data_IF_031563638194
#
_entry.id   IF_031563638194
#
_cell.length_a   1.000
_cell.length_b   1.000
_cell.length_c   1.000
_cell.angle_alpha   90.00
_cell.angle_beta   90.00
_cell.angle_gamma   90.00
#
_symmetry.space_group_name_H-M   'P 1'
#
loop_
_entity.id
_entity.type
_entity.pdbx_description
1 polymer ?
#
# COMPACT_ATOMS: atom_id res chain seq x y z
N UNK A 1 -31.80 -0.89 -41.88
CA UNK A 1 -31.10 -2.43 -41.07
C UNK A 1 -29.92 -2.18 -40.34
N UNK A 2 -29.37 -2.10 -39.41
CA UNK A 2 -28.11 -1.41 -38.85
C UNK A 2 -27.11 -2.55 -38.52
N UNK A 3 -25.98 -2.37 -39.46
CA UNK A 3 -25.11 -3.82 -39.82
C UNK A 3 -24.62 -4.10 -37.99
N UNK A 4 -24.88 -5.36 -37.74
CA UNK A 4 -24.80 -5.75 -36.67
C UNK A 4 -23.44 -6.08 -36.48
N UNK A 5 -22.43 -5.88 -37.30
CA UNK A 5 -20.88 -5.79 -37.76
C UNK A 5 -20.35 -4.81 -37.26
N UNK A 6 -20.83 -3.31 -37.66
CA UNK A 6 -20.32 -2.68 -37.32
C UNK A 6 -20.32 -1.87 -36.02
N UNK A 7 -21.45 -2.35 -35.11
CA UNK A 7 -22.35 -1.73 -33.79
C UNK A 7 -21.31 -3.02 -32.77
N UNK A 8 -20.78 -4.47 -33.06
CA UNK A 8 -19.90 -5.40 -32.13
C UNK A 8 -18.85 -4.38 -32.41
N UNK A 9 -18.18 -4.32 -33.32
CA UNK A 9 -16.73 -3.44 -33.33
C UNK A 9 -16.78 -1.95 -32.56
N UNK A 10 -17.50 -1.45 -32.74
CA UNK A 10 -17.70 -0.37 -32.22
C UNK A 10 -17.48 -0.65 -30.30
N UNK A 11 -18.60 -1.19 -29.64
CA UNK A 11 -18.65 -1.44 -28.63
C UNK A 11 -17.35 -2.14 -28.09
N UNK A 12 -16.31 -3.04 -28.71
CA UNK A 12 -15.14 -4.04 -28.64
C UNK A 12 -14.57 -2.98 -28.33
N UNK A 13 -14.00 -1.76 -29.15
CA UNK A 13 -12.99 -1.03 -28.86
C UNK A 13 -13.58 0.31 -27.57
N UNK A 14 -14.36 0.23 -27.48
CA UNK A 14 -15.24 1.05 -26.19
C UNK A 14 -14.63 0.47 -25.31
N UNK A 15 -15.05 -0.63 -24.78
CA UNK A 15 -14.85 -1.59 -23.61
C UNK A 15 -12.92 -1.85 -24.08
N UNK A 16 -12.55 -1.78 -24.47
CA UNK A 16 -10.90 -2.06 -24.54
C UNK A 16 -10.45 -0.45 -24.34
N UNK A 17 -10.89 0.25 -24.27
CA UNK A 17 -10.28 1.64 -23.67
C UNK A 17 -10.69 1.86 -22.34
N UNK A 18 -11.93 1.52 -22.16
CA UNK A 18 -11.92 1.25 -20.73
C UNK A 18 -11.37 0.79 -19.81
N UNK A 19 -11.38 -0.61 -19.84
CA UNK A 19 -10.56 -1.75 -19.42
C UNK A 19 -8.97 -1.11 -19.24
N UNK A 20 -8.33 -0.47 -20.38
CA UNK A 20 -6.97 -0.18 -20.00
C UNK A 20 -6.79 1.87 -18.88
N UNK A 21 -7.69 2.67 -18.85
CA UNK A 21 -8.01 3.29 -17.95
C UNK A 21 -8.57 2.94 -16.85
N UNK A 22 -9.02 1.56 -16.57
CA UNK A 22 -9.39 1.20 -15.41
C UNK A 22 -8.07 0.62 -15.00
N UNK A 23 -7.45 0.13 -15.48
CA UNK A 23 -6.25 -0.75 -15.18
C UNK A 23 -4.72 0.10 -14.97
N UNK A 24 -4.87 0.65 -15.65
CA UNK A 24 -4.22 2.11 -15.07
C UNK A 24 -4.23 2.92 -14.04
N UNK A 25 -5.35 2.98 -13.78
CA UNK A 25 -6.03 3.88 -12.50
C UNK A 25 -5.84 3.04 -11.08
N UNK A 26 -5.97 1.35 -11.48
CA UNK A 26 -5.66 0.14 -10.55
C UNK A 26 -3.83 -0.02 -10.00
N UNK A 27 -3.55 0.54 -10.99
CA UNK A 27 -1.53 0.29 -10.83
C UNK A 27 -1.68 1.29 -10.05
N UNK A 28 -2.13 2.77 -10.49
CA UNK A 28 -1.35 3.97 -9.16
C UNK A 28 -2.03 3.90 -8.21
N UNK A 29 -3.09 3.04 -7.84
CA UNK A 29 -3.69 3.15 -6.41
C UNK A 29 -2.81 2.11 -5.92
N UNK A 30 -2.20 0.96 -6.37
CA UNK A 30 -1.53 -0.32 -6.00
C UNK A 30 -0.49 0.15 -5.38
N UNK A 31 0.54 1.48 -6.50
CA UNK A 31 1.22 1.16 -6.33
C UNK A 31 1.77 2.66 -4.73
N UNK A 32 0.78 3.37 -5.19
CA UNK A 32 0.15 4.35 -4.05
C UNK A 32 0.05 3.41 -2.44
N UNK A 33 -0.25 2.68 -2.44
CA UNK A 33 -0.43 1.96 -0.93
C UNK A 33 0.33 0.98 -1.06
N UNK A 34 1.57 0.81 -1.69
CA UNK A 34 2.41 -0.72 -1.74
C UNK A 34 3.27 -0.30 -0.21
N UNK A 35 3.82 0.59 -0.03
CA UNK A 35 4.45 0.53 1.90
C UNK A 35 4.16 0.07 2.63
N UNK A 36 3.00 0.85 2.57
CA UNK A 36 1.41 0.54 3.60
C UNK A 36 1.46 -0.89 4.17
N UNK A 37 1.04 -1.56 2.63
CA UNK A 37 0.39 -2.72 2.43
C UNK A 37 1.62 -3.73 2.81
N UNK A 38 2.27 -3.53 2.52
CA UNK A 38 4.13 -4.66 2.89
C UNK A 38 4.04 -4.37 3.96
N UNK A 39 4.02 -3.17 4.62
CA UNK A 39 4.39 -3.63 6.43
C UNK A 39 3.65 -4.15 7.22
N UNK A 40 2.70 -3.93 6.43
CA UNK A 40 0.99 -4.45 7.60
C UNK A 40 1.40 -6.02 7.24
N UNK A 41 1.73 -6.65 5.86
CA UNK A 41 1.85 -7.92 5.58
C UNK A 41 2.93 -8.60 6.29
N UNK A 42 3.90 -7.54 5.84
CA UNK A 42 5.70 -8.25 6.75
C UNK A 42 5.37 -8.38 8.47
N UNK A 43 4.70 -7.56 8.85
CA UNK A 43 3.99 -7.42 10.33
C UNK A 43 3.19 -8.56 10.69
N UNK A 44 2.22 -8.82 10.13
CA UNK A 44 0.71 -9.88 10.51
C UNK A 44 1.55 -11.27 9.87
N UNK A 45 2.34 -11.50 9.19
CA UNK A 45 3.51 -13.05 9.12
C UNK A 45 3.85 -13.60 10.21
N UNK A 46 4.75 -12.23 10.88
CA UNK A 46 5.26 -12.42 11.97
C UNK A 46 4.74 -11.26 13.17
N UNK A 47 3.66 -11.62 13.86
CA UNK A 47 3.48 -10.60 14.68
C UNK A 47 3.96 -10.40 16.06
N UNK A 48 4.69 -9.52 16.11
CA UNK A 48 5.83 -9.45 17.57
C UNK A 48 5.75 -7.94 17.72
N UNK A 49 5.46 -7.66 19.44
CA UNK A 49 5.58 -6.72 19.64
C UNK A 49 5.70 -6.08 21.22
N UNK A 50 6.63 -4.92 20.95
CA UNK A 50 7.61 -5.10 22.47
C UNK A 50 7.03 -3.42 22.69
N UNK A 51 7.34 -2.93 23.90
CA UNK A 51 7.38 -1.88 24.36
C UNK A 51 9.01 -1.02 24.10
N UNK A 52 9.15 0.03 23.54
CA UNK A 52 10.23 0.63 23.01
C UNK A 52 10.37 2.07 23.59
N UNK A 53 11.31 2.45 24.19
CA UNK A 53 11.92 3.55 24.79
C UNK A 53 12.25 4.64 24.05
N UNK A 54 11.88 5.68 24.15
CA UNK A 54 12.05 6.80 23.68
C UNK A 54 13.43 7.34 24.30
N UNK A 55 15.03 7.31 23.75
CA UNK A 55 15.84 7.75 24.15
C UNK A 55 16.22 9.34 23.13
N UNK A 56 15.60 10.03 22.36
CA UNK A 56 16.29 10.73 21.77
C UNK A 56 14.96 11.63 21.16
N UNK A 57 14.45 12.88 21.55
CA UNK A 57 13.55 14.15 20.62
C UNK A 57 13.85 15.06 20.36
N UNK A 58 13.69 15.50 19.32
CA UNK A 58 14.18 16.70 18.76
C UNK A 58 12.92 17.18 17.42
N UNK A 59 13.00 18.42 17.93
CA UNK A 59 12.03 19.58 17.36
C UNK A 59 12.18 19.70 15.82
N UNK A 60 11.49 19.84 14.96
CA UNK A 60 11.26 19.46 13.76
C UNK A 60 11.88 20.82 12.97
N UNK A 61 12.99 21.14 12.30
CA UNK A 61 13.54 22.54 12.49
C UNK A 61 12.12 23.20 10.69
N UNK A 62 11.52 22.22 10.20
CA UNK A 62 10.73 22.95 9.28
C UNK A 62 9.44 23.27 9.86
N UNK A 63 8.73 22.18 11.18
CA UNK A 63 7.74 22.68 11.11
C UNK A 63 7.58 22.70 12.80
N UNK A 64 7.36 23.09 13.93
CA UNK A 64 7.71 23.89 15.01
C UNK A 64 6.58 22.92 15.82
N UNK A 65 5.29 22.65 15.28
CA UNK A 65 4.11 21.40 15.90
C UNK A 65 4.54 20.25 15.50
N UNK A 66 5.99 19.43 15.02
CA UNK A 66 6.23 17.77 14.86
C UNK A 66 7.40 18.01 16.01
N UNK A 67 7.66 17.01 16.83
CA UNK A 67 8.75 16.18 17.32
C UNK A 67 9.24 14.73 15.99
N UNK A 68 10.49 15.12 16.09
CA UNK A 68 10.92 13.76 15.14
C UNK A 68 11.30 13.14 16.77
N UNK A 69 10.93 11.82 17.06
CA UNK A 69 10.72 10.65 18.34
C UNK A 69 11.84 9.33 17.59
N UNK A 70 12.97 9.54 18.40
CA UNK A 70 13.57 8.30 17.98
C UNK A 70 13.47 7.67 19.46
N UNK A 71 13.29 5.73 19.12
CA UNK A 71 13.10 5.27 19.78
C UNK A 71 14.03 3.97 19.64
N UNK A 72 14.41 2.99 20.76
CA UNK A 72 14.98 2.03 20.91
C UNK A 72 14.25 0.89 21.77
N UNK A 73 14.29 -0.91 21.19
CA UNK A 73 13.58 -2.02 21.96
C UNK A 73 14.44 -2.75 21.58
N UNK A 74 14.70 -3.87 22.22
CA UNK A 74 14.97 -5.27 22.29
C UNK A 74 14.25 -6.40 21.59
N UNK A 75 14.58 -6.53 19.98
CA UNK A 75 14.18 -7.68 19.04
C UNK A 75 14.07 -8.94 20.33
N UNK A 76 13.40 -10.18 19.62
CA UNK A 76 13.06 -11.74 19.72
C UNK A 76 14.70 -11.97 19.79
N UNK A 77 15.76 -11.89 18.76
CA UNK A 77 16.74 -12.08 19.31
C UNK A 77 17.32 -11.33 19.53
N UNK A 78 17.69 -10.66 20.78
CA UNK A 78 18.71 -10.05 21.87
C UNK A 78 19.07 -8.87 21.09
N UNK A 79 18.85 -8.19 20.01
CA UNK A 79 19.04 -7.79 19.25
C UNK A 79 18.58 -6.06 19.35
N UNK A 80 19.00 -5.17 19.76
CA UNK A 80 18.64 -3.56 20.24
C UNK A 80 18.20 -2.92 18.43
N UNK A 81 17.08 -2.51 18.15
CA UNK A 81 16.53 -2.14 17.18
C UNK A 81 16.61 -0.75 17.42
N UNK A 82 16.97 0.38 16.40
CA UNK A 82 16.68 1.76 16.83
C UNK A 82 15.24 1.97 15.70
N UNK A 83 14.38 2.77 16.00
CA UNK A 83 13.73 3.42 14.69
C UNK A 83 13.24 5.31 14.99
N UNK A 84 12.76 5.46 14.24
CA UNK A 84 12.33 7.13 14.56
C UNK A 84 10.86 7.38 13.63
N UNK A 85 9.78 8.46 14.45
CA UNK A 85 9.18 9.00 13.24
C UNK A 85 8.70 10.04 14.00
N UNK A 86 7.97 10.89 13.10
CA UNK A 86 7.48 12.63 13.10
C UNK A 86 6.50 12.23 13.39
N UNK A 87 6.06 13.26 14.64
CA UNK A 87 4.43 12.85 15.52
C UNK A 87 4.11 14.72 15.21
N UNK A 88 2.85 15.04 15.46
CA UNK A 88 2.74 16.48 15.46
C UNK A 88 1.74 16.15 17.22
N UNK A 89 2.66 17.33 17.74
CA UNK A 89 1.77 17.66 18.92
C UNK A 89 0.96 18.61 19.36
N UNK A 90 -0.08 18.50 19.70
CA UNK A 90 -1.57 18.96 20.33
C UNK A 90 -1.10 19.47 21.95
N UNK A 91 -1.23 18.29 22.11
CA UNK A 91 -1.22 18.23 24.04
C UNK A 91 -0.74 16.87 24.07
N UNK A 92 0.26 17.24 25.31
CA UNK A 92 1.11 16.49 26.46
C UNK A 92 2.22 16.02 25.20
N UNK A 93 3.46 16.44 25.24
CA UNK A 93 4.26 15.96 24.20
C UNK A 93 5.29 15.00 25.13
N UNK A 94 5.25 13.87 24.21
CA UNK A 94 6.28 12.61 25.33
C UNK A 94 7.41 13.11 25.48
N UNK A 95 7.70 12.44 26.88
CA UNK A 95 9.38 12.56 27.49
C UNK A 95 10.01 11.68 26.70
N UNK A 96 11.49 11.93 27.05
CA UNK A 96 12.54 10.62 27.62
C UNK A 96 12.28 10.04 28.39
N UNK A 97 12.52 8.80 27.56
CA UNK A 97 12.16 7.87 28.66
C UNK A 97 10.48 7.22 28.65
N UNK A 98 9.79 8.01 27.99
CA UNK A 98 8.38 7.44 27.79
C UNK A 98 8.33 5.88 27.65
N UNK A 99 7.62 5.39 27.49
CA UNK A 99 7.33 4.43 26.91
C UNK A 99 5.90 3.95 25.63
N UNK A 100 6.86 3.38 24.43
CA UNK A 100 5.99 3.68 22.88
C UNK A 100 5.79 1.44 22.43
N UNK A 101 4.06 1.56 22.70
CA UNK A 101 3.94 0.15 21.99
C UNK A 101 4.52 0.04 20.40
N UNK A 102 5.23 -0.83 19.81
CA UNK A 102 5.97 -0.70 18.34
C UNK A 102 5.27 -1.99 18.23
N UNK A 103 4.50 -2.54 17.17
CA UNK A 103 4.86 -3.48 16.35
C UNK A 103 5.91 -3.66 15.29
N UNK A 104 6.42 -4.51 15.09
CA UNK A 104 7.58 -4.96 14.34
C UNK A 104 7.48 -6.24 13.91
N UNK A 105 7.84 -7.17 12.57
CA UNK A 105 8.01 -8.56 11.60
C UNK A 105 9.21 -8.90 12.25
N UNK A 106 9.54 -10.20 12.82
CA UNK A 106 10.43 -10.98 12.73
C UNK A 106 10.98 -11.11 11.73
N UNK A 107 10.76 -10.98 10.86
CA UNK A 107 11.28 -11.52 9.39
C UNK A 107 12.48 -10.06 8.53
N UNK A 108 12.13 -9.12 9.24
CA UNK A 108 13.06 -7.81 9.20
C UNK A 108 12.53 -6.68 9.73
N UNK A 109 13.80 -6.55 10.19
CA UNK A 109 13.92 -5.22 11.60
C UNK A 109 13.99 -3.82 11.04
N UNK A 110 13.33 -3.77 9.27
CA UNK A 110 12.98 -2.37 8.46
C UNK A 110 11.47 -2.28 8.53
N UNK A 111 10.64 -3.42 8.94
CA UNK A 111 9.31 -3.01 9.07
C UNK A 111 8.92 -2.82 10.25
N UNK A 112 8.92 -1.79 11.14
CA UNK A 112 8.27 -1.24 12.17
C UNK A 112 7.39 -0.54 11.95
N UNK A 113 6.67 -0.13 12.92
CA UNK A 113 5.49 0.69 13.05
C UNK A 113 4.91 1.12 14.86
N UNK A 114 3.94 1.96 15.05
CA UNK A 114 3.23 2.34 15.77
C UNK A 114 2.15 1.64 15.92
N UNK A 115 1.58 0.86 17.25
CA UNK A 115 0.53 -0.12 17.03
C UNK A 115 -0.38 0.43 17.14
N UNK A 116 -0.63 1.69 16.83
CA UNK A 116 -1.76 2.84 16.41
C UNK A 116 -2.05 2.76 15.47
N UNK A 117 -1.23 3.02 14.73
CA UNK A 117 -0.79 2.89 13.21
C UNK A 117 -0.97 1.89 12.18
N UNK A 118 -0.66 0.95 12.85
CA UNK A 118 -0.38 -0.57 12.16
C UNK A 118 -1.85 -1.22 11.80
N UNK A 119 -2.88 -0.71 12.86
CA UNK A 119 -4.47 -0.55 12.87
C UNK A 119 -4.78 -0.56 11.83
N UNK A 120 -4.57 0.95 11.12
CA UNK A 120 -4.64 1.84 10.24
C UNK A 120 -4.10 1.75 9.24
N UNK A 121 -2.69 0.70 8.68
CA UNK A 121 -2.44 -0.07 7.87
C UNK A 121 -3.14 -1.23 6.77
N UNK A 122 -3.99 -1.53 7.51
CA UNK A 122 -5.44 -2.63 7.43
C UNK A 122 -5.71 -2.10 5.74
N UNK A 123 -5.89 -1.24 6.23
CA UNK A 123 -7.21 -0.70 4.85
C UNK A 123 -6.26 -0.77 3.92
N UNK A 124 -5.08 0.01 3.84
CA UNK A 124 -4.32 0.46 3.03
C UNK A 124 -3.60 -1.50 2.19
N UNK A 125 -3.18 -2.27 2.98
CA UNK A 125 -3.09 -3.62 2.68
C UNK A 125 -4.43 -4.11 1.35
N UNK A 126 -5.70 -4.06 2.48
CA UNK A 126 -7.31 -4.57 1.33
C UNK A 126 -7.31 -3.83 0.14
N UNK A 127 -7.21 -2.36 0.06
CA UNK A 127 -7.56 -1.56 -0.97
C UNK A 127 -6.22 -2.39 -2.07
N UNK A 128 -4.77 -2.33 -1.47
CA UNK A 128 -3.81 -3.33 -2.69
C UNK A 128 -4.10 -4.58 -2.57
N UNK A 129 -4.17 -5.22 -2.42
CA UNK A 129 -5.26 -6.37 -2.50
C UNK A 129 -6.36 -6.30 -3.45
N UNK A 130 -7.22 -5.57 -3.29
CA UNK A 130 -8.15 -5.09 -4.44
C UNK A 130 -7.85 -4.61 -5.82
N UNK A 131 -6.86 -3.53 -5.58
CA UNK A 131 -6.10 -2.77 -6.89
C UNK A 131 -5.54 -3.94 -7.57
N UNK A 132 -4.76 -4.90 -6.90
CA UNK A 132 -4.33 -6.16 -7.38
C UNK A 132 -4.88 -7.18 -8.43
N UNK A 133 -5.93 -7.08 -7.97
CA UNK A 133 -7.38 -8.15 -8.03
C UNK A 133 -7.76 -7.81 -9.80
N UNK A 134 -8.08 -6.77 -9.21
CA UNK A 134 -8.75 -5.72 -10.29
C UNK A 134 -7.96 -5.33 -11.36
N UNK A 135 -6.59 -5.25 -11.37
CA UNK A 135 -5.31 -5.07 -12.20
C UNK A 135 -5.48 -6.52 -13.46
N UNK A 136 -4.82 -7.58 -12.73
CA UNK A 136 -5.15 -9.03 -13.24
C UNK A 136 -6.79 -9.35 -13.93
N UNK A 137 -8.07 -8.85 -13.47
CA UNK A 137 -9.42 -9.41 -14.09
C UNK A 137 -9.48 -8.18 -15.52
N UNK A 138 -9.07 -7.08 -15.23
CA UNK A 138 -9.03 -5.58 -16.64
C UNK A 138 -7.82 -6.12 -17.82
N UNK A 139 -6.65 -6.54 -17.44
CA UNK A 139 -5.41 -7.07 -18.21
C UNK A 139 -5.86 -8.39 -18.40
N UNK A 140 -6.75 -9.58 -18.18
CA UNK A 140 -7.20 -10.71 -18.42
C UNK A 140 -8.73 -10.18 -19.62
N UNK A 141 -9.35 -9.42 -19.30
CA UNK A 141 -10.35 -8.93 -20.24
C UNK A 141 -9.67 -8.23 -21.40
N UNK A 142 -8.85 -7.83 -21.24
CA UNK A 142 -8.21 -7.00 -22.45
C UNK A 142 -7.29 -7.80 -23.17
N UNK A 143 -6.72 -8.72 -23.06
CA UNK A 143 -6.20 -9.74 -23.86
C UNK A 143 -7.60 -10.35 -24.91
N UNK A 144 -8.56 -10.80 -23.92
CA UNK A 144 -9.64 -11.49 -24.63
C UNK A 144 -10.44 -10.65 -25.57
N UNK A 145 -10.28 -9.39 -25.55
CA UNK A 145 -11.05 -8.32 -26.22
C UNK A 145 -10.36 -8.31 -27.34
N UNK A 146 -8.81 -7.59 -27.19
CA UNK A 146 -7.91 -7.80 -28.06
C UNK A 146 -7.59 -9.27 -29.29
N UNK A 147 -7.83 -10.19 -28.77
CA UNK A 147 -7.75 -11.39 -29.69
C UNK A 147 -9.13 -11.16 -30.08
N UNK A 148 -10.42 -11.21 -29.80
CA UNK A 148 -11.49 -10.72 -30.94
C UNK A 148 -11.74 -9.94 -31.52
N UNK A 149 -10.65 -9.01 -31.49
CA UNK A 149 -10.95 -8.07 -32.48
C UNK A 149 -9.82 -8.20 -33.34
N UNK A 150 -8.84 -9.05 -33.53
CA UNK A 150 -7.79 -9.61 -34.58
C UNK A 150 -8.96 -10.27 -35.08
N UNK A 151 -9.42 -11.74 -34.35
CA UNK A 151 -10.49 -12.22 -35.51
C UNK A 151 -11.09 -11.54 -36.12
N UNK A 152 -11.97 -10.92 -35.86
CA UNK A 152 -12.87 -10.16 -37.02
C UNK A 152 -12.14 -8.99 -37.80
N UNK A 153 -10.69 -8.77 -37.83
CA UNK A 153 -9.76 -8.38 -39.06
C UNK A 153 -9.59 -9.11 -39.56
N UNK A 154 -9.68 -10.59 -39.48
CA UNK A 154 -9.49 -11.59 -40.51
C UNK A 154 -10.15 -12.31 -41.36
N UNK A 155 -11.53 -12.21 -39.94
CA UNK A 155 -13.01 -12.55 -41.12
C UNK A 155 -13.40 -11.44 -42.21
N UNK A 156 -12.91 -10.10 -42.00
CA UNK A 156 -13.03 -8.74 -43.39
C UNK A 156 -12.04 -8.67 -44.50
N UNK A 157 -10.54 -9.75 -43.80
CA UNK A 157 -10.04 -10.10 -45.26
C UNK A 157 -10.66 -10.83 -46.23
#
# INVERSE_FOLDING_TARGET
>A
MFNQKTTRSYWLKKQYKLCLSFSVFACLFAAYTFDDALSYAMIEASFNKSDAQIFHIEKNPYSPDKLNISYSFMSTNNSMVNGSFVKRYINNPPKLGDKLTIVYSGLSNIYNDRYEKHIGKSYSFYFFLFSFFITLLTTFLFFRTAKEIQNLKKENE
#
